data_IF_875638228244
#
_entry.id   IF_875638228244
#
_cell.length_a   1.000
_cell.length_b   1.000
_cell.length_c   1.000
_cell.angle_alpha   90.00
_cell.angle_beta   90.00
_cell.angle_gamma   90.00
#
_symmetry.space_group_name_H-M   'P 1'
#
loop_
_entity.id
_entity.type
_entity.pdbx_description
1 polymer ?
#
# COMPACT_ATOMS: atom_id res chain seq x y z
N UNK A 1 15.94 11.01 -0.03
CA UNK A 1 15.75 9.65 -0.90
C UNK A 1 15.50 8.95 0.13
N UNK A 2 14.95 8.05 -0.20
CA UNK A 2 13.75 6.91 0.50
C UNK A 2 15.46 5.68 0.89
N UNK A 3 15.57 4.69 1.95
CA UNK A 3 16.48 3.91 2.08
C UNK A 3 16.14 2.77 1.71
N UNK A 4 16.76 1.46 1.10
CA UNK A 4 16.20 0.47 1.11
C UNK A 4 17.05 -0.68 2.28
N UNK A 5 15.53 -0.77 2.76
CA UNK A 5 16.01 -1.78 3.96
C UNK A 5 15.75 -3.48 3.77
N UNK A 6 15.20 -3.69 3.43
CA UNK A 6 15.05 -5.00 2.94
C UNK A 6 14.62 -5.62 1.14
N UNK A 7 15.58 -6.20 0.68
CA UNK A 7 14.83 -6.68 -0.95
C UNK A 7 14.78 -8.06 -1.01
N UNK A 8 13.65 -9.06 -1.51
CA UNK A 8 13.12 -10.06 -1.71
C UNK A 8 12.82 -10.06 -2.73
N UNK A 9 13.37 -11.51 -4.09
CA UNK A 9 13.20 -11.44 -5.04
C UNK A 9 11.98 -12.39 -4.71
N UNK A 10 11.02 -12.15 -5.64
CA UNK A 10 9.77 -13.42 -5.38
C UNK A 10 9.69 -13.65 -7.36
N UNK A 11 8.30 -15.24 -7.18
CA UNK A 11 8.82 -15.82 -8.49
C UNK A 11 8.08 -14.37 -9.33
N UNK A 12 7.75 -13.55 -9.06
CA UNK A 12 7.00 -12.30 -10.08
C UNK A 12 7.70 -11.13 -9.91
N UNK A 13 9.22 -10.90 -9.38
CA UNK A 13 9.69 -9.76 -9.17
C UNK A 13 10.39 -9.57 -7.92
N UNK A 14 10.26 -8.17 -7.54
CA UNK A 14 10.97 -8.15 -6.24
C UNK A 14 9.59 -7.57 -5.27
N UNK A 15 10.12 -7.70 -4.20
CA UNK A 15 9.09 -6.81 -3.08
C UNK A 15 11.05 -6.32 -1.95
N UNK A 16 10.34 -5.08 -1.70
CA UNK A 16 11.61 -4.19 -1.18
C UNK A 16 10.52 -3.31 -0.47
N UNK A 17 10.93 -3.10 0.94
CA UNK A 17 10.65 -2.20 2.20
C UNK A 17 12.12 -1.10 2.42
N UNK A 18 10.82 0.38 1.92
CA UNK A 18 12.15 1.40 1.95
C UNK A 18 11.64 2.32 3.30
N UNK A 19 12.57 3.08 3.84
CA UNK A 19 12.45 3.91 5.00
C UNK A 19 12.56 4.94 4.20
N UNK A 20 11.77 5.94 4.50
CA UNK A 20 11.34 7.12 3.72
C UNK A 20 10.15 8.02 3.88
N UNK A 21 9.91 9.14 2.76
CA UNK A 21 8.34 9.72 2.40
C UNK A 21 8.31 9.20 1.22
N UNK A 22 7.29 8.42 1.16
CA UNK A 22 6.25 7.71 0.21
C UNK A 22 6.08 9.21 -0.73
N UNK A 23 5.79 10.21 -0.80
CA UNK A 23 4.85 10.89 -1.20
C UNK A 23 6.71 11.00 -2.65
N UNK A 24 7.68 10.48 -2.43
CA UNK A 24 8.48 10.77 -3.66
C UNK A 24 9.34 9.81 -3.75
N UNK A 25 8.55 9.14 -4.00
CA UNK A 25 9.07 7.59 -4.49
C UNK A 25 8.63 7.53 -5.90
N UNK A 26 9.40 7.39 -6.43
CA UNK A 26 8.79 7.15 -8.36
C UNK A 26 8.47 5.57 -8.24
N UNK A 27 6.99 5.51 -9.46
CA UNK A 27 6.78 3.94 -9.57
C UNK A 27 5.93 4.39 -10.72
N UNK A 28 4.60 3.53 -10.95
CA UNK A 28 3.80 3.46 -12.01
C UNK A 28 2.44 3.86 -10.64
N UNK A 29 2.36 2.81 -9.99
CA UNK A 29 1.29 3.24 -9.29
C UNK A 29 1.14 3.34 -7.39
N UNK A 30 0.76 4.61 -7.09
CA UNK A 30 1.19 4.58 -5.80
C UNK A 30 -0.71 4.95 -5.23
N UNK A 31 -0.37 3.84 -3.84
CA UNK A 31 -1.59 3.50 -2.71
C UNK A 31 -1.26 4.91 -1.85
N UNK A 32 -3.11 5.19 -1.78
CA UNK A 32 -3.66 6.78 -0.81
C UNK A 32 -4.19 5.63 0.12
N UNK A 33 -3.74 5.72 1.86
CA UNK A 33 -4.68 4.92 2.50
C UNK A 33 -5.85 5.96 2.90
N UNK A 34 -6.71 6.16 1.73
CA UNK A 34 -7.90 6.70 2.45
C UNK A 34 -8.84 6.65 3.76
N UNK A 35 -9.66 7.86 3.61
CA UNK A 35 -11.12 7.40 4.46
C UNK A 35 -12.48 7.29 3.55
N UNK A 36 -13.54 7.02 3.92
CA UNK A 36 -14.14 6.84 2.83
C UNK A 36 -15.18 7.89 2.32
N UNK A 37 -14.76 8.71 2.81
CA UNK A 37 -15.20 10.23 2.12
C UNK A 37 -14.41 10.91 0.44
N UNK A 38 -13.20 9.72 0.46
CA UNK A 38 -12.09 10.37 0.13
C UNK A 38 -11.26 11.62 -0.38
N UNK A 39 -11.26 12.24 0.87
CA UNK A 39 -11.22 13.91 1.64
C UNK A 39 -9.98 14.18 1.72
N UNK A 40 -8.61 13.42 2.55
CA UNK A 40 -7.80 13.76 2.38
C UNK A 40 -7.38 14.58 3.62
N UNK A 41 -7.89 14.26 4.90
CA UNK A 41 -8.02 15.22 6.03
C UNK A 41 -7.24 15.15 6.72
N UNK A 42 -6.71 14.15 6.85
CA UNK A 42 -5.88 13.30 7.69
C UNK A 42 -4.27 12.75 7.96
N UNK A 43 -3.28 12.52 8.61
CA UNK A 43 -2.52 11.75 8.36
C UNK A 43 -1.43 11.88 6.91
N UNK A 44 -1.10 10.94 6.60
CA UNK A 44 -0.87 10.14 5.37
C UNK A 44 -1.57 10.70 4.60
N UNK A 45 -2.95 10.46 4.20
CA UNK A 45 -3.81 11.20 2.92
C UNK A 45 -3.97 12.33 2.70
N UNK A 46 -3.84 12.96 4.29
CA UNK A 46 -3.65 14.87 3.89
C UNK A 46 -2.27 15.03 3.37
N UNK A 47 -1.43 14.53 3.53
CA UNK A 47 0.20 14.68 2.87
C UNK A 47 0.04 14.22 1.42
N UNK A 48 -0.50 13.46 1.44
CA UNK A 48 -0.38 13.05 -0.20
C UNK A 48 -1.31 14.25 -0.79
N UNK A 49 -2.80 14.15 -0.51
CA UNK A 49 -3.75 15.29 -1.22
C UNK A 49 -2.79 16.59 -1.32
N UNK A 50 -2.35 16.81 -0.36
CA UNK A 50 -1.08 18.17 0.28
C UNK A 50 -0.33 18.28 -1.19
N UNK A 51 0.72 17.05 -1.44
CA UNK A 51 1.88 16.75 -2.46
C UNK A 51 1.22 16.82 -3.68
N UNK A 52 0.18 16.12 -4.01
CA UNK A 52 -0.79 15.71 -5.29
C UNK A 52 -1.10 17.32 -5.82
N UNK A 53 -1.44 17.95 -5.30
CA UNK A 53 -2.09 19.43 -5.47
C UNK A 53 -3.69 19.39 -5.23
N UNK A 54 -4.19 20.55 -5.11
CA UNK A 54 -5.89 20.73 -5.36
C UNK A 54 -6.98 19.93 -6.48
N UNK A 55 -6.70 19.64 -7.71
CA UNK A 55 -6.83 18.63 -8.74
C UNK A 55 -7.16 17.64 -7.82
N UNK A 56 -6.46 17.01 -7.48
CA UNK A 56 -6.57 15.17 -6.44
C UNK A 56 -7.77 15.68 -5.92
N UNK A 57 -8.29 16.83 -4.92
CA UNK A 57 -9.01 16.92 -4.19
C UNK A 57 -10.43 17.29 -4.62
N UNK A 58 -10.73 18.20 -5.70
CA UNK A 58 -11.57 18.41 -6.85
C UNK A 58 -12.43 17.00 -7.78
N UNK A 59 -11.21 16.38 -7.62
CA UNK A 59 -11.38 15.05 -8.33
C UNK A 59 -12.26 14.17 -7.80
N UNK A 60 -11.31 13.76 -6.65
CA UNK A 60 -12.51 13.05 -5.45
C UNK A 60 -14.01 13.67 -4.94
N UNK A 61 -14.10 14.59 -5.14
CA UNK A 61 -15.23 14.96 -4.50
C UNK A 61 -16.44 15.13 -5.60
N UNK A 62 -15.85 14.88 -7.34
CA UNK A 62 -16.56 14.48 -8.07
C UNK A 62 -17.07 13.10 -7.67
N UNK A 63 -15.73 12.14 -7.89
CA UNK A 63 -16.63 10.90 -7.45
C UNK A 63 -17.88 10.72 -6.59
N UNK A 64 -16.97 11.21 -5.18
CA UNK A 64 -18.20 11.75 -4.17
C UNK A 64 -19.67 11.93 -4.31
N UNK A 65 -19.50 12.93 -5.04
CA UNK A 65 -20.83 13.63 -6.14
C UNK A 65 -21.61 12.57 -6.94
N UNK A 66 -20.73 11.56 -7.86
CA UNK A 66 -21.62 10.56 -8.55
C UNK A 66 -21.88 9.59 -7.71
N UNK A 67 -21.44 9.36 -6.58
CA UNK A 67 -21.66 7.76 -6.28
C UNK A 67 -22.91 8.04 -5.15
N UNK A 68 -22.99 9.30 -4.47
CA UNK A 68 -24.29 9.54 -4.00
C UNK A 68 -25.31 9.88 -4.72
N UNK A 69 -25.38 9.60 -6.12
CA UNK A 69 -27.15 9.74 -6.51
C UNK A 69 -27.33 7.97 -6.21
N UNK A 70 -26.38 7.46 -6.52
CA UNK A 70 -26.92 6.03 -6.01
C UNK A 70 -27.32 5.53 -4.34
N UNK A 71 -26.98 6.63 -3.53
CA UNK A 71 -26.74 6.49 -1.83
C UNK A 71 -25.82 5.48 -1.47
N UNK A 72 -24.85 5.74 -2.39
CA UNK A 72 -23.04 5.56 -1.86
C UNK A 72 -22.47 5.82 -1.60
N UNK A 73 -21.19 5.00 -0.64
CA UNK A 73 -20.48 6.19 -0.02
C UNK A 73 -19.46 6.35 -0.90
N UNK A 74 -18.67 7.53 -0.92
CA UNK A 74 -17.28 7.36 -2.37
C UNK A 74 -16.75 6.67 -2.09
N UNK A 75 -15.59 5.83 -1.20
CA UNK A 75 -15.12 4.48 -1.14
C UNK A 75 -15.98 3.87 0.09
N UNK A 76 -16.13 2.76 0.07
CA UNK A 76 -16.27 2.05 1.65
C UNK A 76 -14.95 1.20 1.82
N UNK A 77 -15.39 0.58 3.34
CA UNK A 77 -13.98 0.42 3.72
C UNK A 77 -14.14 -1.36 2.96
N UNK A 78 -12.62 -1.51 2.88
CA UNK A 78 -12.36 -2.93 1.83
C UNK A 78 -12.51 -2.74 0.49
N UNK A 79 -12.57 -1.32 -0.05
CA UNK A 79 -13.40 -1.10 -1.48
C UNK A 79 -11.93 0.04 -2.26
N UNK A 80 -11.42 -0.11 -3.16
CA UNK A 80 -10.54 1.10 -3.91
C UNK A 80 -10.65 1.78 -5.09
N UNK A 81 -10.44 2.99 -4.90
CA UNK A 81 -10.81 3.90 -6.25
C UNK A 81 -9.49 4.45 -6.72
N UNK A 82 -9.60 4.22 -8.47
CA UNK A 82 -8.32 4.80 -9.19
C UNK A 82 -8.33 6.49 -9.33
N UNK A 83 -7.41 7.17 -8.87
CA UNK A 83 -7.46 8.11 -9.92
C UNK A 83 -6.21 8.82 -10.20
N UNK A 84 -6.25 9.87 -11.36
CA UNK A 84 -4.63 10.54 -11.63
C UNK A 84 -4.41 10.61 -10.38
N UNK A 85 -2.72 10.78 -10.89
CA UNK A 85 -1.74 11.03 -9.60
C UNK A 85 -1.27 12.92 -9.74
N UNK A 86 -1.34 13.46 -10.45
CA UNK A 86 -1.34 14.72 -10.68
C UNK A 86 0.29 14.98 -10.34
N UNK A 87 0.42 15.88 -9.27
CA UNK A 87 1.79 15.92 -9.09
C UNK A 87 2.49 15.06 -8.14
N UNK A 88 2.40 14.03 -7.65
CA UNK A 88 3.04 12.83 -7.52
C UNK A 88 3.49 12.25 -8.30
N UNK A 89 5.27 11.49 -8.06
CA UNK A 89 6.20 11.34 -9.00
C UNK A 89 5.61 9.40 -9.35
N UNK A 90 3.88 9.07 -9.99
CA UNK A 90 3.73 8.27 -10.68
C UNK A 90 2.36 8.43 -11.33
N UNK A 91 2.14 7.30 -12.11
CA UNK A 91 1.00 7.76 -13.08
C UNK A 91 -0.15 7.88 -12.59
N UNK A 92 -0.83 6.95 -11.54
CA UNK A 92 -2.04 6.47 -10.85
C UNK A 92 -1.91 6.45 -9.31
N UNK A 93 -3.11 7.08 -9.06
CA UNK A 93 -3.09 6.71 -7.46
C UNK A 93 -4.17 5.97 -6.99
N UNK A 94 -3.64 4.67 -6.41
CA UNK A 94 -5.27 3.85 -5.84
C UNK A 94 -5.70 4.23 -4.52
N UNK A 95 -6.93 4.76 -4.16
CA UNK A 95 -7.21 5.16 -2.85
C UNK A 95 -7.94 4.00 -2.11
N UNK A 96 -7.37 3.27 -1.22
CA UNK A 96 -7.95 2.24 -0.70
C UNK A 96 -8.31 2.19 1.12
N UNK A 97 -9.41 2.10 1.45
CA UNK A 97 -10.23 2.63 2.37
C UNK A 97 -9.69 1.23 3.70
N UNK A 98 -8.67 1.27 4.48
CA UNK A 98 -8.13 0.04 5.69
C UNK A 98 -9.57 0.38 6.62
N UNK A 99 -9.71 -0.89 7.92
CA UNK A 99 -10.40 -0.73 8.92
C UNK A 99 -9.89 0.42 10.13
N UNK A 100 -10.99 1.19 10.35
CA UNK A 100 -10.83 1.94 10.94
C UNK A 100 -10.37 1.20 12.94
N UNK A 101 -9.40 0.91 13.48
CA UNK A 101 -9.73 0.02 14.28
C UNK A 101 -9.23 1.69 15.93
N UNK A 102 -9.26 2.62 15.54
CA UNK A 102 -9.59 3.53 16.65
C UNK A 102 -10.65 3.17 17.52
N UNK A 103 -11.73 2.51 17.59
CA UNK A 103 -12.59 2.02 18.19
C UNK A 103 -12.45 0.01 18.57
N UNK A 104 -12.57 -0.15 19.62
CA UNK A 104 -12.71 -1.53 19.49
C UNK A 104 -13.24 -2.31 18.40
N UNK A 105 -12.20 -3.16 17.82
CA UNK A 105 -12.52 -4.03 16.68
C UNK A 105 -12.43 -5.99 16.78
N UNK A 106 -13.28 -6.57 16.70
CA UNK A 106 -13.18 -7.89 16.75
C UNK A 106 -12.01 -8.26 15.90
N UNK A 107 -10.67 -8.94 16.04
CA UNK A 107 -9.69 -9.77 15.67
C UNK A 107 -9.65 -9.89 14.75
N UNK A 108 -10.46 -10.85 14.11
CA UNK A 108 -11.15 -11.74 12.99
C UNK A 108 -11.68 -10.87 11.99
N UNK A 109 -12.62 -10.04 12.74
CA UNK A 109 -13.25 -8.74 11.83
C UNK A 109 -12.32 -7.74 10.81
N UNK A 110 -11.28 -6.67 11.89
CA UNK A 110 -10.41 -6.21 10.90
C UNK A 110 -9.15 -7.10 10.40
N UNK A 111 -8.70 -8.28 10.60
CA UNK A 111 -8.15 -8.76 9.48
C UNK A 111 -8.98 -9.21 8.07
N UNK A 112 -10.00 -9.88 8.32
CA UNK A 112 -10.97 -9.76 6.98
C UNK A 112 -10.82 -8.55 6.41
N UNK A 113 -11.40 -7.54 7.09
CA UNK A 113 -11.36 -6.16 6.34
C UNK A 113 -10.33 -5.51 5.72
N UNK A 114 -9.15 -5.92 6.43
CA UNK A 114 -7.77 -5.60 5.45
C UNK A 114 -7.11 -6.44 4.53
N UNK A 115 -7.36 -7.53 4.86
CA UNK A 115 -7.29 -8.22 3.80
C UNK A 115 -8.12 -8.35 2.87
N UNK A 116 -8.98 -7.62 2.76
CA UNK A 116 -10.19 -7.25 1.63
C UNK A 116 -10.00 -6.19 0.94
N UNK A 117 -9.13 -5.21 1.88
CA UNK A 117 -8.73 -3.90 1.10
C UNK A 117 -7.47 -4.29 0.43
N UNK A 118 -6.65 -4.92 0.49
CA UNK A 118 -5.19 -5.50 -0.14
C UNK A 118 -5.48 -5.87 -1.58
N UNK A 119 -6.87 -7.51 -1.26
CA UNK A 119 -7.35 -8.07 -2.58
C UNK A 119 -7.67 -6.71 -2.98
N UNK A 120 -8.89 -5.31 -3.42
CA UNK A 120 -8.97 -4.71 -3.74
C UNK A 120 -8.20 -3.30 -4.29
N UNK A 121 -7.40 -3.53 -4.18
CA UNK A 121 -6.06 -2.69 -4.22
C UNK A 121 -5.25 -3.82 -5.59
N UNK A 122 -4.91 -5.06 -5.07
CA UNK A 122 -4.69 -5.96 -6.44
C UNK A 122 -5.50 -5.52 -7.37
N UNK A 123 -6.48 -5.85 -7.19
CA UNK A 123 -7.74 -5.94 -8.87
C UNK A 123 -6.88 -4.65 -9.71
N UNK A 124 -7.66 -3.89 -8.33
CA UNK A 124 -7.29 -2.20 -9.54
C UNK A 124 -5.70 -2.33 -10.02
N UNK A 125 -5.01 -2.56 -9.58
CA UNK A 125 -3.55 -2.19 -10.14
C UNK A 125 -3.54 -3.41 -11.24
N UNK A 126 -4.48 -4.89 -11.26
CA UNK A 126 -4.14 -5.80 -12.00
C UNK A 126 -5.14 -4.89 -13.26
N UNK A 127 -6.28 -4.37 -13.08
CA UNK A 127 -6.95 -3.75 -14.37
C UNK A 127 -6.12 -2.30 -14.80
N UNK A 128 -4.79 -1.82 -14.67
CA UNK A 128 -4.61 -0.33 -15.08
C UNK A 128 -3.20 -1.37 -15.49
N UNK A 129 -2.48 -2.86 -16.11
CA UNK A 129 -2.05 -3.59 -16.66
C UNK A 129 -1.20 -2.52 -18.13
N UNK A 130 -0.12 -2.40 -18.64
CA UNK A 130 1.07 -3.02 -18.09
C UNK A 130 1.48 -2.04 -16.38
N UNK A 131 2.06 -2.72 -15.52
CA UNK A 131 2.37 -1.80 -14.19
C UNK A 131 3.90 -2.91 -13.68
N UNK A 132 4.66 -2.55 -13.82
CA UNK A 132 6.20 -2.29 -13.31
C UNK A 132 6.49 -1.99 -11.86
N UNK A 133 6.06 -1.19 -11.47
CA UNK A 133 6.05 -0.87 -9.93
C UNK A 133 4.82 -0.22 -9.46
N UNK A 134 4.52 -0.69 -8.09
CA UNK A 134 3.39 -0.42 -6.77
C UNK A 134 4.29 0.21 -5.71
N UNK A 135 4.00 1.27 -5.59
CA UNK A 135 4.11 1.80 -4.33
C UNK A 135 3.29 2.12 -2.85
N UNK A 136 3.21 0.76 -2.29
CA UNK A 136 2.47 1.31 -1.04
C UNK A 136 3.08 1.91 0.20
N UNK A 137 2.45 2.83 1.05
CA UNK A 137 2.88 2.29 2.78
C UNK A 137 1.57 1.68 3.45
N UNK A 138 1.85 1.08 4.62
CA UNK A 138 1.28 0.13 4.83
C UNK A 138 -0.38 0.66 5.30
N UNK A 139 -0.91 -0.53 4.93
CA UNK A 139 -2.51 0.21 5.01
C UNK A 139 -2.71 -0.08 6.62
N UNK A 140 -3.94 1.15 6.96
CA UNK A 140 -4.17 1.07 8.26
C UNK A 140 -3.51 1.60 9.48
N UNK A 141 -2.35 1.54 9.06
CA UNK A 141 -1.73 1.85 10.50
C UNK A 141 -1.09 3.03 11.26
N UNK A 142 -1.59 4.00 10.23
CA UNK A 142 -1.45 5.31 10.91
C UNK A 142 -2.56 6.09 11.63
N UNK A 143 -3.66 6.87 10.93
CA UNK A 143 -4.88 7.01 11.66
C UNK A 143 -5.51 6.43 11.98
N UNK A 144 -5.76 5.36 11.08
CA UNK A 144 -6.89 4.43 11.83
C UNK A 144 -6.64 3.40 12.85
N UNK A 145 -5.17 3.49 13.23
CA UNK A 145 -4.45 3.18 14.51
C UNK A 145 -4.46 1.12 14.59
N UNK A 146 -4.18 0.89 13.50
CA UNK A 146 -4.24 -1.19 13.14
C UNK A 146 -3.32 -1.26 13.58
N UNK A 147 -3.43 -2.21 14.98
CA UNK A 147 -2.08 -3.16 15.47
C UNK A 147 -1.04 -3.71 14.62
N UNK A 148 0.21 -2.45 14.94
CA UNK A 148 1.73 -2.51 13.95
C UNK A 148 2.35 -3.78 13.81
N UNK A 149 2.44 -4.56 14.88
CA UNK A 149 3.04 -5.88 14.87
C UNK A 149 1.81 -6.90 13.87
N UNK A 150 0.44 -7.02 13.68
CA UNK A 150 -0.33 -7.58 13.24
C UNK A 150 -0.34 -7.27 11.50
N UNK A 151 -0.32 -5.97 11.68
CA UNK A 151 -0.85 -5.16 10.39
C UNK A 151 0.67 -5.67 9.23
N UNK A 152 1.99 -5.32 10.35
CA UNK A 152 3.16 -5.33 9.11
C UNK A 152 2.94 -7.19 9.06
N UNK A 153 2.30 -8.14 9.93
CA UNK A 153 2.07 -9.48 9.54
C UNK A 153 2.08 -9.70 8.44
N UNK A 154 0.46 -8.91 8.49
CA UNK A 154 -0.54 -9.56 7.89
C UNK A 154 0.15 -8.52 6.56
N UNK A 155 0.35 -7.54 6.17
CA UNK A 155 1.04 -6.62 5.07
C UNK A 155 1.96 -7.90 4.23
N UNK A 156 3.04 -8.23 5.02
CA UNK A 156 4.29 -9.14 4.64
C UNK A 156 3.46 -10.17 3.60
N UNK A 157 2.72 -10.99 4.21
CA UNK A 157 2.26 -12.61 4.29
C UNK A 157 1.59 -12.34 3.24
N UNK A 158 0.45 -11.27 3.14
CA UNK A 158 -0.66 -10.93 1.73
C UNK A 158 0.70 -10.53 0.67
N UNK A 159 1.58 -9.48 0.61
CA UNK A 159 2.06 -9.13 -1.24
C UNK A 159 2.74 -10.10 -1.25
N UNK A 160 3.73 -10.91 -0.73
CA UNK A 160 4.21 -11.72 -0.88
C UNK A 160 3.76 -12.94 -1.55
N UNK A 161 2.55 -13.68 -1.13
CA UNK A 161 1.48 -14.54 -1.25
C UNK A 161 1.45 -14.33 -2.43
N UNK A 162 0.98 -12.78 -3.15
CA UNK A 162 0.68 -11.94 -4.32
C UNK A 162 1.58 -12.14 -5.33
N UNK A 163 2.77 -11.83 -4.84
CA UNK A 163 4.00 -11.67 -5.93
C UNK A 163 4.49 -13.16 -6.16
N UNK A 164 4.17 -13.93 -5.33
CA UNK A 164 5.06 -15.51 -5.42
C UNK A 164 3.65 -16.42 -6.20
N UNK A 165 2.26 -16.04 -6.44
CA UNK A 165 1.29 -16.93 -7.09
C UNK A 165 1.81 -17.42 -7.90
N UNK A 166 0.72 -18.22 -8.32
CA UNK A 166 1.02 -19.08 -9.71
C UNK A 166 0.65 -17.46 -11.22
N UNK A 167 -0.27 -17.18 -10.98
CA UNK A 167 -0.55 -16.26 -11.79
C UNK A 167 0.24 -14.92 -11.90
N UNK A 168 0.69 -13.99 -13.18
CA UNK A 168 1.57 -13.01 -12.70
C UNK A 168 0.74 -11.86 -12.45
N UNK A 169 0.75 -10.94 -11.03
CA UNK A 169 0.48 -9.95 -11.32
C UNK A 169 0.45 -8.64 -12.17
N UNK A 170 1.45 -9.29 -12.88
CA UNK A 170 1.85 -7.97 -13.71
C UNK A 170 2.38 -6.61 -13.01
N UNK A 171 3.55 -6.91 -11.78
CA UNK A 171 4.25 -5.64 -11.43
C UNK A 171 5.49 -6.81 -11.54
N UNK A 172 5.99 -6.14 -11.35
CA UNK A 172 8.23 -6.19 -11.04
C UNK A 172 8.62 -6.11 -10.07
N UNK A 173 7.95 -5.05 -9.76
CA UNK A 173 8.57 -4.19 -8.18
C UNK A 173 7.21 -3.76 -7.27
N UNK A 174 7.17 -3.90 -5.99
CA UNK A 174 6.41 -3.80 -4.77
C UNK A 174 7.26 -3.26 -3.82
N UNK A 175 7.37 -1.53 -3.45
CA UNK A 175 8.03 -1.04 -2.87
C UNK A 175 6.87 -0.70 -1.73
N UNK A 176 7.30 -1.43 -0.41
CA UNK A 176 6.37 -0.60 0.97
C UNK A 176 7.30 0.35 1.90
N UNK A 177 6.38 1.65 1.31
CA UNK A 177 7.42 2.41 1.71
C UNK A 177 6.70 3.11 3.57
N UNK A 178 7.79 3.37 4.83
CA UNK A 178 7.06 4.19 5.59
C UNK A 178 8.48 4.74 6.01
N UNK A 179 8.06 6.17 6.68
CA UNK A 179 9.19 6.98 7.45
C UNK A 179 8.94 6.80 9.28
N UNK A 180 7.80 5.61 9.58
CA UNK A 180 7.68 5.65 10.81
C UNK A 180 8.34 4.44 11.52
N UNK A 181 9.80 5.13 12.34
CA UNK A 181 10.21 3.75 12.91
C UNK A 181 10.05 2.12 13.61
N UNK A 182 8.75 2.69 14.37
CA UNK A 182 7.65 1.49 15.17
C UNK A 182 7.40 0.52 13.89
N UNK A 183 6.59 1.09 12.62
CA UNK A 183 6.35 0.11 11.66
C UNK A 183 7.67 -0.63 11.24
N UNK A 184 8.63 -0.01 10.59
CA UNK A 184 10.01 -0.37 10.09
C UNK A 184 10.21 -1.78 11.23
N UNK A 185 10.60 -1.64 12.76
CA UNK A 185 10.96 -2.47 13.61
C UNK A 185 10.09 -3.25 13.34
N UNK A 186 8.70 -3.25 13.03
CA UNK A 186 8.16 -4.90 13.06
C UNK A 186 7.93 -5.37 11.92
N UNK A 187 8.21 -4.53 10.76
CA UNK A 187 8.71 -5.40 9.72
C UNK A 187 9.72 -5.71 8.99
N UNK A 188 10.72 -5.70 10.01
CA UNK A 188 12.04 -5.90 10.04
C UNK A 188 11.75 -7.26 11.04
N UNK A 189 10.96 -7.45 12.03
CA UNK A 189 10.98 -8.71 12.64
C UNK A 189 9.88 -9.77 12.16
N UNK A 190 8.84 -9.06 11.85
CA UNK A 190 8.03 -10.09 11.11
C UNK A 190 8.64 -11.22 9.51
N UNK A 191 9.08 -9.97 8.93
CA UNK A 191 10.16 -10.63 7.67
C UNK A 191 10.90 -11.60 8.11
N UNK A 192 12.19 -11.59 9.17
CA UNK A 192 13.03 -12.67 9.86
C UNK A 192 11.92 -13.96 10.46
N UNK A 193 10.50 -13.51 10.72
CA UNK A 193 9.86 -14.75 11.32
C UNK A 193 9.11 -15.45 9.97
N UNK A 194 8.80 -14.72 9.20
CA UNK A 194 8.80 -15.57 7.56
C UNK A 194 9.38 -15.69 6.95
N UNK A 195 10.75 -15.27 6.50
CA UNK A 195 11.23 -15.43 5.50
C UNK A 195 11.56 -17.05 4.96
N UNK A 196 11.38 -18.08 5.83
CA UNK A 196 11.47 -19.39 5.30
C UNK A 196 10.16 -19.96 5.03
N UNK A 197 8.97 -19.56 5.14
CA UNK A 197 7.27 -19.24 4.05
C UNK A 197 6.92 -19.48 3.06
N UNK A 198 8.07 -18.63 2.35
CA UNK A 198 7.98 -18.28 1.12
C UNK A 198 8.85 -18.43 -0.08
N UNK A 199 8.61 -18.88 -1.04
CA UNK A 199 9.74 -19.77 -2.14
C UNK A 199 10.57 -18.66 -2.70
N UNK A 200 10.27 -17.69 -2.39
CA UNK A 200 11.45 -16.11 -2.94
C UNK A 200 13.00 -16.21 -1.72
N UNK A 201 13.70 -15.26 -2.63
CA UNK A 201 15.23 -15.35 -1.80
C UNK A 201 15.50 -13.78 -1.65
N UNK A 202 15.92 -13.64 -0.34
CA UNK A 202 16.51 -12.79 0.65
C UNK A 202 17.49 -12.43 -0.06
N UNK A 203 17.27 -11.04 -0.87
CA UNK A 203 18.93 -10.27 -1.52
C UNK A 203 18.82 -9.23 -0.68
N UNK A 204 18.52 -8.68 0.29
CA UNK A 204 19.28 -7.18 1.18
C UNK A 204 20.60 -7.36 1.36
N UNK A 205 21.07 -8.26 1.94
CA UNK A 205 23.01 -8.52 1.83
C UNK A 205 23.72 -8.20 0.29
N UNK A 206 23.05 -8.83 -0.75
CA UNK A 206 23.82 -8.63 -1.59
C UNK A 206 23.36 -7.24 -2.38
N UNK A 207 22.24 -6.56 -2.25
CA UNK A 207 21.85 -5.24 -2.54
C UNK A 207 22.94 -4.17 -2.27
N UNK A 208 22.68 -4.62 -0.50
CA UNK A 208 24.24 -3.63 0.09
C UNK A 208 25.40 -3.72 -0.16
N UNK A 209 25.75 -4.59 -0.99
CA UNK A 209 27.35 -4.73 -1.96
C UNK A 209 27.52 -4.72 -3.01
N UNK A 210 26.59 -3.64 -3.53
CA UNK A 210 26.43 -3.82 -4.50
C UNK A 210 26.20 -4.53 -5.92
N UNK A 211 26.03 -5.75 -5.32
CA UNK A 211 25.58 -7.33 -6.19
C UNK A 211 24.43 -7.39 -6.93
N UNK A 212 23.74 -6.74 -6.68
CA UNK A 212 22.16 -7.47 -7.16
C UNK A 212 21.17 -5.47 -7.08
N UNK A 213 20.29 -5.24 -8.09
CA UNK A 213 19.81 -4.28 -8.68
C UNK A 213 18.32 -4.78 -8.44
#
# INVERSE_FOLDING_TARGET
MAEVVIVRECNHGQVRVLFGDVTRVEGDVMVVPANNRLAGREGLDERMHQAAGPELREFCAGIAKERRKDNLQPCGVGEAVTTPSFNLPVEHLVHVVGPDCRRPTQDNFRRELLKKSYDALFDQVEALKPRNTLVTPPLGMDVFAYPHREGARMTMEIVLEWMDSEEDPGVDMVLIVTNENNFLTNMKTVYRESEDRFPGVDRTREYRKGKFQ
#
